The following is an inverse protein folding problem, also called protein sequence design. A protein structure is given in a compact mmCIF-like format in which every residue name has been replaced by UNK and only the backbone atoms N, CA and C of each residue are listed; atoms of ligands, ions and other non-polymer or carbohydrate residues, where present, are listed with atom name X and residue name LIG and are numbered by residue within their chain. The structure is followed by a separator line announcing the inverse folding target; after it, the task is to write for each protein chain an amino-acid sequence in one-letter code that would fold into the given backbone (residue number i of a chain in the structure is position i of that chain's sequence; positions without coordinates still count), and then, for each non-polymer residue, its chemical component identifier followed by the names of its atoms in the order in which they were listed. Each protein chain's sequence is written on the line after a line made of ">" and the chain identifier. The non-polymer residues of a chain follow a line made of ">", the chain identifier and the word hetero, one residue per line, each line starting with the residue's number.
data_IF_083163898731
#
_entry.id   IF_083163898731
#
_cell.length_a   1.000
_cell.length_b   1.000
_cell.length_c   1.000
_cell.angle_alpha   90.00
_cell.angle_beta   90.00
_cell.angle_gamma   90.00
#
_symmetry.space_group_name_H-M   'P 1'
#
loop_
_entity.id
_entity.type
_entity.pdbx_description
1 polymer ?
#
# COMPACT_ATOMS: atom_id res chain seq x y z
N UNK A 1 -9.04 -35.37 -39.12
CA UNK A 1 -8.50 -34.54 -37.65
C UNK A 1 -8.66 -34.97 -36.42
N UNK A 2 -7.54 -34.91 -35.33
CA UNK A 2 -8.24 -35.94 -34.61
C UNK A 2 -8.68 -34.70 -33.25
N UNK A 3 -9.63 -35.64 -32.75
CA UNK A 3 -10.54 -34.50 -31.85
C UNK A 3 -9.80 -33.92 -30.48
N UNK A 4 -8.84 -34.21 -30.29
CA UNK A 4 -7.79 -33.97 -29.27
C UNK A 4 -7.15 -32.77 -30.16
N UNK A 5 -7.01 -32.73 -31.04
CA UNK A 5 -6.76 -30.90 -31.35
C UNK A 5 -7.36 -30.20 -31.41
N UNK A 6 -8.94 -30.05 -31.91
CA UNK A 6 -10.39 -29.21 -31.45
C UNK A 6 -10.34 -29.07 -30.25
N UNK A 7 -10.08 -29.95 -29.10
CA UNK A 7 -10.18 -29.49 -27.72
C UNK A 7 -9.19 -28.75 -26.94
N UNK A 8 -7.89 -28.93 -27.69
CA UNK A 8 -6.70 -27.93 -27.28
C UNK A 8 -7.19 -26.86 -27.59
N UNK A 9 -7.28 -26.65 -28.86
CA UNK A 9 -7.45 -25.24 -29.29
C UNK A 9 -8.57 -24.37 -28.33
N UNK A 10 -9.81 -25.53 -28.51
CA UNK A 10 -10.99 -24.44 -27.39
C UNK A 10 -10.42 -23.87 -26.27
N UNK A 11 -9.60 -25.10 -25.50
CA UNK A 11 -9.20 -24.58 -24.03
C UNK A 11 -8.02 -23.59 -24.15
N UNK A 12 -7.25 -23.22 -25.11
CA UNK A 12 -6.65 -22.27 -25.49
C UNK A 12 -6.97 -20.72 -25.61
N UNK A 13 -8.00 -21.29 -26.85
CA UNK A 13 -9.64 -19.97 -26.62
C UNK A 13 -9.95 -19.46 -25.69
N UNK A 14 -10.55 -20.88 -25.00
CA UNK A 14 -10.81 -20.14 -24.10
C UNK A 14 -10.10 -19.43 -22.28
N UNK A 15 -8.94 -19.87 -22.15
CA UNK A 15 -7.82 -19.67 -21.84
C UNK A 15 -7.41 -18.53 -21.86
N UNK A 16 -7.29 -17.90 -22.97
CA UNK A 16 -6.63 -16.45 -23.75
C UNK A 16 -8.05 -15.25 -23.57
N UNK A 17 -9.38 -15.88 -24.00
CA UNK A 17 -10.45 -15.01 -23.62
C UNK A 17 -10.58 -14.89 -22.17
N UNK A 18 -10.39 -16.00 -20.91
CA UNK A 18 -10.05 -16.05 -19.76
C UNK A 18 -9.20 -14.77 -19.56
N UNK A 19 -7.73 -15.39 -19.65
CA UNK A 19 -6.89 -13.93 -19.35
C UNK A 19 -6.76 -12.73 -19.73
N UNK A 20 -7.70 -12.52 -20.72
CA UNK A 20 -7.73 -11.32 -21.57
C UNK A 20 -8.75 -10.61 -20.99
N UNK A 21 -9.72 -10.78 -20.58
CA UNK A 21 -10.76 -10.40 -19.80
C UNK A 21 -10.46 -10.41 -18.57
N UNK A 22 -9.57 -10.94 -17.68
CA UNK A 22 -8.73 -10.84 -16.61
C UNK A 22 -7.90 -9.81 -16.50
N UNK A 23 -7.17 -9.58 -17.51
CA UNK A 23 -6.57 -8.27 -17.73
C UNK A 23 -7.25 -7.28 -18.26
N UNK A 24 -8.03 -7.54 -18.56
CA UNK A 24 -9.12 -6.16 -18.77
C UNK A 24 -10.08 -5.83 -17.25
N UNK A 25 -9.84 -6.48 -16.91
CA UNK A 25 -10.78 -6.19 -15.25
C UNK A 25 -9.72 -5.68 -14.23
N UNK A 26 -8.32 -5.90 -14.44
CA UNK A 26 -7.44 -5.41 -13.43
C UNK A 26 -7.34 -4.09 -13.55
N UNK A 27 -7.06 -3.75 -15.07
CA UNK A 27 -6.53 -2.31 -15.67
C UNK A 27 -7.65 -1.50 -15.52
N UNK A 28 -9.46 -1.84 -15.09
CA UNK A 28 -10.52 -0.68 -15.12
C UNK A 28 -10.87 -1.05 -13.83
N UNK A 29 -9.89 -1.82 -12.40
CA UNK A 29 -10.25 -1.22 -11.37
C UNK A 29 -9.93 0.35 -11.24
N UNK A 30 -11.43 1.04 -10.76
CA UNK A 30 -10.93 2.32 -10.15
C UNK A 30 -10.06 2.47 -8.97
N UNK A 31 -8.92 3.11 -8.69
CA UNK A 31 -8.33 3.59 -7.64
C UNK A 31 -9.45 3.62 -6.93
N UNK A 32 -9.21 3.02 -5.33
CA UNK A 32 -10.35 3.01 -4.18
C UNK A 32 -9.93 4.38 -3.62
N UNK A 33 -11.47 5.24 -3.37
CA UNK A 33 -11.40 6.64 -2.93
C UNK A 33 -10.78 6.24 -1.68
N UNK A 34 -9.96 7.12 -1.44
CA UNK A 34 -8.73 7.61 0.00
C UNK A 34 -9.52 7.22 1.14
N UNK A 35 -9.75 6.69 2.41
CA UNK A 35 -10.56 7.04 3.44
C UNK A 35 -9.83 8.19 3.96
N UNK A 36 -11.36 9.17 4.72
CA UNK A 36 -10.91 10.72 5.24
C UNK A 36 -10.03 10.68 6.58
N UNK A 37 -9.94 9.16 6.96
CA UNK A 37 -9.51 9.11 8.13
C UNK A 37 -7.51 9.37 7.69
N UNK A 38 -6.74 9.01 6.75
CA UNK A 38 -5.56 8.77 6.32
C UNK A 38 -4.99 10.43 5.61
N UNK A 39 -4.35 10.66 7.40
CA UNK A 39 -3.23 11.65 7.59
C UNK A 39 -2.28 11.88 6.16
N UNK A 40 -2.74 13.36 4.53
CA UNK A 40 -1.48 13.47 4.42
C UNK A 40 -0.22 14.30 4.61
N UNK A 41 0.71 14.14 4.37
CA UNK A 41 1.27 14.60 5.15
C UNK A 41 2.68 15.49 3.74
N UNK A 42 3.25 16.23 4.73
CA UNK A 42 3.92 17.38 3.48
C UNK A 42 5.04 17.11 4.65
N UNK A 43 6.21 18.32 3.51
CA UNK A 43 7.44 18.66 4.69
C UNK A 43 6.93 19.66 5.77
N UNK A 44 5.89 20.18 5.70
CA UNK A 44 5.57 21.11 7.16
C UNK A 44 5.11 20.82 8.17
N UNK A 45 4.49 19.55 7.40
CA UNK A 45 3.43 19.17 9.22
C UNK A 45 4.73 17.46 9.22
N UNK A 46 4.86 16.82 8.24
CA UNK A 46 5.58 15.36 8.72
C UNK A 46 6.04 15.22 10.12
N UNK A 47 7.00 16.11 11.08
CA UNK A 47 7.57 16.32 11.94
C UNK A 47 6.30 16.39 13.04
N UNK A 48 5.80 17.24 13.00
CA UNK A 48 4.73 17.14 13.92
C UNK A 48 3.77 15.71 13.96
N UNK A 49 3.27 15.61 12.82
CA UNK A 49 2.42 14.34 12.97
C UNK A 49 3.08 13.27 13.71
N UNK A 50 3.89 12.97 13.48
CA UNK A 50 5.01 11.37 14.23
C UNK A 50 5.48 11.66 14.99
N UNK A 51 5.33 12.58 15.45
CA UNK A 51 5.90 13.00 17.28
C UNK A 51 4.92 12.61 18.36
N UNK A 52 3.93 12.21 18.03
CA UNK A 52 2.81 11.67 18.81
C UNK A 52 2.10 10.58 18.63
N UNK A 53 2.09 9.21 19.34
CA UNK A 53 1.59 8.02 19.64
C UNK A 53 2.59 7.10 18.45
N UNK A 54 1.72 6.42 17.93
CA UNK A 54 2.17 5.40 16.28
C UNK A 54 1.40 6.15 15.45
N UNK A 55 2.66 6.45 14.57
CA UNK A 55 2.14 7.14 13.32
C UNK A 55 2.83 5.47 12.17
N UNK A 56 1.76 4.72 11.26
CA UNK A 56 2.96 4.96 10.19
C UNK A 56 1.83 5.46 9.20
N UNK A 57 3.69 6.02 8.57
CA UNK A 57 3.79 6.42 6.77
C UNK A 57 4.11 5.78 6.47
N UNK A 58 3.29 5.67 4.91
CA UNK A 58 3.06 4.82 3.46
C UNK A 58 4.20 6.03 2.33
N UNK A 59 4.86 5.61 1.92
CA UNK A 59 6.15 6.62 1.29
C UNK A 59 5.96 5.76 0.10
N UNK A 60 4.52 6.34 -0.57
CA UNK A 60 4.36 6.30 -2.31
C UNK A 60 4.37 7.05 -3.26
N UNK A 61 3.93 6.68 -4.58
CA UNK A 61 4.03 7.66 -5.88
C UNK A 61 2.44 7.33 -6.67
N UNK A 62 2.40 8.21 -7.62
CA UNK A 62 0.98 7.84 -8.59
C UNK A 62 1.61 6.83 -9.66
N UNK A 63 2.77 6.53 -10.14
CA UNK A 63 3.09 5.71 -10.88
C UNK A 63 3.72 4.30 -10.29
N UNK A 64 3.41 4.00 -9.13
CA UNK A 64 3.69 3.15 -7.98
C UNK A 64 2.95 2.27 -8.14
N UNK A 65 2.50 1.01 -9.05
CA UNK A 65 1.67 0.00 -9.46
C UNK A 65 1.12 -0.79 -7.82
N UNK A 66 2.26 -1.39 -7.20
CA UNK A 66 2.25 -2.15 -5.91
C UNK A 66 1.95 -1.07 -4.86
N UNK A 67 1.82 0.13 -5.14
CA UNK A 67 1.76 0.86 -4.35
C UNK A 67 -0.18 0.88 -3.60
N UNK A 68 -0.70 1.26 -5.27
CA UNK A 68 -2.09 1.23 -5.67
C UNK A 68 -2.79 -0.51 -4.98
N UNK A 69 -1.73 -1.45 -4.95
CA UNK A 69 -2.50 -2.19 -4.33
C UNK A 69 -2.34 -2.42 -2.71
N UNK A 70 -1.54 -1.98 -1.97
CA UNK A 70 -1.32 -1.09 -0.77
C UNK A 70 -2.55 -0.01 -0.35
N UNK A 71 -2.50 0.96 -1.11
CA UNK A 71 -3.95 1.56 -0.68
C UNK A 71 -5.27 1.21 -0.18
N UNK A 72 -5.80 -0.05 -0.87
CA UNK A 72 -6.99 -0.82 -0.08
C UNK A 72 -6.53 -1.15 1.24
N UNK A 73 -5.66 -1.56 1.66
CA UNK A 73 -4.92 -1.84 2.68
C UNK A 73 -5.13 -0.85 3.61
N UNK A 74 -4.52 -0.10 3.35
CA UNK A 74 -4.13 1.55 4.26
C UNK A 74 -5.80 2.10 4.63
N UNK A 75 -6.25 1.98 3.80
CA UNK A 75 -8.17 2.43 3.69
C UNK A 75 -8.32 1.75 4.75
N UNK A 76 -8.72 0.57 4.83
CA UNK A 76 -8.96 -0.98 5.88
C UNK A 76 -8.31 -0.55 6.90
N UNK A 77 -7.11 -0.46 7.21
CA UNK A 77 -6.51 -0.30 8.66
C UNK A 77 -6.41 1.14 9.12
N UNK A 78 -7.14 2.45 7.99
CA UNK A 78 -7.84 3.76 9.36
C UNK A 78 -8.84 3.58 9.51
N UNK A 79 -9.77 2.69 8.44
CA UNK A 79 -11.17 2.34 9.52
C UNK A 79 -10.77 1.65 10.66
N UNK A 80 -10.00 1.03 10.57
CA UNK A 80 -10.04 -0.27 11.82
C UNK A 80 -9.98 0.31 13.23
N UNK A 81 -10.68 0.14 14.06
CA UNK A 81 -10.67 0.97 16.07
C UNK A 81 -9.42 0.03 16.13
N UNK A 82 -9.44 -1.51 15.45
CA UNK A 82 -8.00 -2.01 16.68
C UNK A 82 -6.55 -1.73 16.00
N UNK A 83 -6.64 -0.99 15.07
CA UNK A 83 -5.86 -0.41 14.76
C UNK A 83 -5.08 0.61 15.32
N UNK A 84 -4.86 0.62 16.35
CA UNK A 84 -4.01 1.25 17.16
C UNK A 84 -2.41 2.87 16.64
N UNK A 85 -2.82 2.35 15.60
CA UNK A 85 -1.93 3.64 15.44
C UNK A 85 -2.21 4.57 14.03
N UNK A 86 -2.07 5.87 13.79
CA UNK A 86 -2.49 6.12 12.68
C UNK A 86 -2.15 6.45 11.20
N UNK A 87 -2.87 6.14 10.38
CA UNK A 87 -2.32 5.75 8.76
C UNK A 87 -2.31 7.33 8.43
N UNK A 88 -0.69 7.64 7.85
CA UNK A 88 -0.31 8.27 6.84
C UNK A 88 0.57 8.18 5.37
N UNK A 89 0.14 9.52 4.73
CA UNK A 89 0.62 9.14 3.69
C UNK A 89 1.62 10.20 3.05
N UNK A 90 2.75 10.10 2.67
CA UNK A 90 3.58 11.03 1.67
C UNK A 90 4.12 10.57 0.08
N UNK A 91 3.62 11.33 -0.92
CA UNK A 91 4.32 11.49 -1.80
C UNK A 91 5.57 11.54 -1.77
N UNK A 92 6.53 10.45 -2.67
CA UNK A 92 8.03 10.61 -2.34
C UNK A 92 8.19 11.87 -3.66
N UNK A 93 7.56 12.04 -4.70
CA UNK A 93 7.76 13.03 -5.62
C UNK A 93 7.68 14.42 -5.58
N UNK A 94 6.65 14.75 -4.61
CA UNK A 94 6.72 16.21 -4.04
C UNK A 94 7.08 16.09 -2.91
N UNK A 95 7.66 15.22 -2.12
CA UNK A 95 8.35 15.35 -0.84
C UNK A 95 10.02 14.60 -0.89
N UNK A 96 10.79 14.78 -1.86
CA UNK A 96 11.66 14.10 -1.99
C UNK A 96 12.60 14.23 -0.66
N UNK A 97 13.10 15.59 -0.35
CA UNK A 97 14.02 15.96 0.88
C UNK A 97 13.38 14.87 2.11
N UNK A 98 12.20 14.99 2.11
CA UNK A 98 11.89 14.41 3.50
C UNK A 98 12.16 13.01 3.88
N UNK A 99 11.70 12.42 2.07
CA UNK A 99 11.91 10.93 1.42
C UNK A 99 13.13 10.64 1.94
N UNK A 100 14.39 11.00 1.54
CA UNK A 100 15.65 10.71 1.65
C UNK A 100 16.32 11.23 2.86
N UNK A 101 15.83 12.00 3.27
CA UNK A 101 16.33 12.36 5.17
C UNK A 101 15.61 10.77 5.84
N UNK A 102 14.29 10.42 5.29
CA UNK A 102 13.66 9.16 6.19
C UNK A 102 14.24 7.67 5.92
N UNK A 103 15.65 8.10 4.48
CA UNK A 103 16.08 6.94 4.20
C UNK A 103 15.29 5.69 3.60
N UNK A 104 14.46 6.44 2.55
CA UNK A 104 13.62 5.69 1.74
C UNK A 104 14.44 5.82 0.07
N UNK A 105 14.51 4.27 -0.31
CA UNK A 105 15.53 3.97 -1.32
C UNK A 105 14.59 3.20 -2.53
N UNK A 106 12.97 3.16 -2.13
CA UNK A 106 12.14 2.46 -3.00
C UNK A 106 10.99 2.24 -2.67
N UNK A 107 9.55 2.08 -3.34
CA UNK A 107 8.25 2.44 -2.88
C UNK A 107 7.47 0.98 -3.39
N UNK A 108 5.96 0.70 -2.44
CA UNK A 108 6.13 1.29 -1.46
C UNK A 108 7.07 0.76 -0.23
N UNK A 109 7.40 1.99 0.93
CA UNK A 109 7.61 1.77 1.78
C UNK A 109 7.04 1.88 3.02
N UNK A 110 6.85 1.51 4.07
CA UNK A 110 6.23 1.83 5.66
C UNK A 110 6.87 2.02 6.67
N UNK A 111 7.15 2.74 6.94
CA UNK A 111 7.86 3.09 8.08
C UNK A 111 6.77 3.18 9.33
N UNK A 112 6.94 3.10 10.57
CA UNK A 112 6.25 2.99 11.58
C UNK A 112 7.13 3.66 12.62
N UNK A 113 6.30 4.61 12.70
CA UNK A 113 7.26 5.99 13.64
C UNK A 113 6.41 5.58 15.35
N UNK A 114 7.08 5.75 16.99
CA UNK A 114 6.69 5.93 18.18
C UNK A 114 7.52 7.24 18.75
N UNK A 115 6.50 8.15 18.42
CA UNK A 115 7.08 9.52 19.19
C UNK A 115 7.78 10.08 18.43
N UNK A 116 8.29 9.97 17.35
CA UNK A 116 9.22 10.89 16.35
C UNK A 116 10.03 9.96 16.42
N UNK A 117 10.28 8.91 16.96
CA UNK A 117 11.24 7.61 16.54
C UNK A 117 10.86 6.22 15.15
N UNK A 118 11.45 6.37 14.88
CA UNK A 118 11.72 4.92 13.52
C UNK A 118 11.73 3.60 14.72
N UNK A 119 10.66 2.64 14.64
CA UNK A 119 10.41 1.38 15.16
C UNK A 119 10.37 0.44 14.75
N UNK A 120 10.27 0.72 13.44
CA UNK A 120 9.89 -0.88 12.43
C UNK A 120 10.07 0.15 10.99
N UNK A 121 10.13 -0.71 10.04
CA UNK A 121 9.94 -0.35 8.39
C UNK A 121 10.04 -1.91 7.84
N UNK A 122 9.01 -1.33 6.70
CA UNK A 122 8.33 -2.78 5.92
C UNK A 122 8.57 -2.15 4.20
N UNK A 123 9.04 -2.92 3.41
CA UNK A 123 9.51 -2.53 2.53
C UNK A 123 8.53 -3.64 0.91
N UNK A 124 7.91 -2.86 0.53
CA UNK A 124 7.08 -3.46 -0.25
C UNK A 124 5.64 -4.16 -0.01
N UNK A 125 4.63 -4.46 -0.72
CA UNK A 125 3.58 -4.89 -0.22
C UNK A 125 3.53 -5.91 0.76
N UNK A 126 2.43 -5.80 1.88
CA UNK A 126 1.94 -6.00 3.06
C UNK A 126 0.98 -6.17 3.06
N UNK A 127 0.79 -7.82 3.73
CA UNK A 127 -1.07 -8.03 4.19
C UNK A 127 -1.62 -7.54 5.59
N UNK A 128 -3.02 -6.73 5.85
CA UNK A 128 -3.07 -6.23 6.76
C UNK A 128 -2.83 -6.62 8.15
N UNK A 129 -2.94 -7.98 7.83
CA UNK A 129 -2.69 -8.62 9.74
C UNK A 129 -1.49 -8.75 10.14
N UNK A 130 -0.27 -8.73 9.34
CA UNK A 130 0.63 -8.30 9.53
C UNK A 130 1.13 -7.10 10.16
N UNK A 131 0.46 -5.92 9.51
CA UNK A 131 0.56 -4.29 10.28
C UNK A 131 0.20 -4.61 11.46
N UNK A 132 -1.06 -5.47 11.56
CA UNK A 132 -1.88 -4.53 13.01
C UNK A 132 -0.84 -5.66 14.12
N UNK A 133 -0.83 -6.79 13.61
CA UNK A 133 0.41 -7.84 14.28
C UNK A 133 1.98 -6.65 15.03
N UNK A 134 2.39 -5.93 13.73
CA UNK A 134 3.57 -5.03 13.85
C UNK A 134 3.64 -3.94 14.87
N UNK A 135 2.27 -3.81 14.95
CA UNK A 135 1.68 -1.81 15.63
C UNK A 135 1.58 -2.82 16.95
N UNK A 136 0.78 -3.84 16.96
CA UNK A 136 0.35 -4.20 18.38
C UNK A 136 1.78 -4.24 19.16
N UNK A 137 2.94 -5.04 19.15
CA UNK A 137 4.23 -5.34 19.13
C UNK A 137 4.70 -3.89 20.02
N UNK A 138 4.07 -2.68 19.07
CA UNK A 138 5.03 -1.19 19.63
C UNK A 138 3.75 -0.23 20.44
N UNK A 139 3.05 -0.78 20.78
CA UNK A 139 1.85 -0.24 21.89
C UNK A 139 2.02 0.19 23.18
N UNK A 140 2.24 -1.05 23.72
CA UNK A 140 3.58 -0.84 25.70
C UNK A 140 4.21 0.71 25.94
#
# INVERSE_FOLDING_TARGET
>A
MSTGLIVTLAIIGLFGIYMFYSFRKMKNMAAVPESEKILTLTDKNFQAQIQKGLVMVDFWAEWCMPCKVMGPVLNELAEDENFKATVAKLNVDHFQSVSQKQGVRGIPTLILFKNGKEVDRFVGVKPRDFLIKQVLKHQS
#
